data_IF_009115197562
#
_entry.id   IF_009115197562
#
_cell.length_a   1.000
_cell.length_b   1.000
_cell.length_c   1.000
_cell.angle_alpha   90.00
_cell.angle_beta   90.00
_cell.angle_gamma   90.00
#
_symmetry.space_group_name_H-M   'P 1'
#
loop_
_entity.id
_entity.type
_entity.pdbx_description
1 polymer ?
#
# COMPACT_ATOMS: atom_id res chain seq x y z
N UNK A 1 20.69 2.37 25.01
CA UNK A 1 19.73 1.95 25.06
C UNK A 1 18.60 1.90 24.01
N UNK A 2 18.38 3.05 23.63
CA UNK A 2 17.48 3.12 21.78
C UNK A 2 18.21 2.55 20.72
N UNK A 3 18.89 2.59 20.37
CA UNK A 3 19.88 1.75 19.68
C UNK A 3 19.84 0.09 19.67
N UNK A 4 19.58 -0.52 20.75
CA UNK A 4 19.68 -2.00 20.85
C UNK A 4 17.95 -2.46 21.00
N UNK A 5 17.57 -1.62 20.97
CA UNK A 5 15.80 -1.73 20.63
C UNK A 5 15.36 -1.82 19.30
N UNK A 6 16.10 -1.06 18.37
CA UNK A 6 15.59 -0.96 17.20
C UNK A 6 16.36 -2.38 16.36
N UNK A 7 17.35 -2.51 16.70
CA UNK A 7 18.40 -4.57 16.19
C UNK A 7 17.54 -5.39 16.47
N UNK A 8 16.97 -5.27 17.60
CA UNK A 8 15.60 -6.82 17.92
C UNK A 8 14.81 -6.52 17.17
N UNK A 9 14.01 -5.54 16.56
CA UNK A 9 12.60 -5.26 16.08
C UNK A 9 13.08 -5.91 14.57
N UNK A 10 14.36 -5.30 14.34
CA UNK A 10 14.40 -5.56 12.59
C UNK A 10 15.20 -7.20 12.30
N UNK A 11 15.40 -7.85 13.73
CA UNK A 11 15.65 -9.41 13.69
C UNK A 11 14.91 -9.82 13.58
N UNK A 12 13.67 -9.47 14.59
CA UNK A 12 12.49 -10.40 14.69
C UNK A 12 11.31 -10.09 13.00
N UNK A 13 11.81 -9.05 12.96
CA UNK A 13 11.37 -8.62 11.35
C UNK A 13 11.63 -9.78 10.35
N UNK A 14 12.81 -9.83 10.59
CA UNK A 14 13.54 -11.13 9.60
C UNK A 14 13.48 -11.85 9.92
N UNK A 15 13.18 -13.11 10.90
CA UNK A 15 12.82 -14.45 11.24
C UNK A 15 11.25 -14.30 10.54
N UNK A 16 10.22 -13.39 10.56
CA UNK A 16 9.21 -13.38 10.65
C UNK A 16 8.70 -13.93 9.22
N UNK A 17 9.79 -12.99 7.94
CA UNK A 17 9.51 -13.28 6.79
C UNK A 17 10.26 -14.40 6.11
N UNK A 18 10.90 -15.50 6.71
CA UNK A 18 11.54 -16.69 6.37
C UNK A 18 10.48 -18.08 6.96
N UNK A 19 9.45 -17.71 7.66
CA UNK A 19 8.78 -18.81 8.15
C UNK A 19 7.59 -19.35 7.79
N UNK A 20 6.89 -19.09 6.55
CA UNK A 20 6.42 -19.15 5.91
C UNK A 20 5.75 -19.96 4.21
N UNK A 21 6.78 -20.34 4.07
CA UNK A 21 6.69 -20.89 2.69
C UNK A 21 5.41 -22.09 2.74
N UNK A 22 4.00 -22.10 2.93
CA UNK A 22 2.87 -22.66 2.61
C UNK A 22 3.13 -23.63 1.37
N UNK A 23 3.65 -24.71 1.52
CA UNK A 23 3.42 -25.62 0.36
C UNK A 23 1.60 -26.45 0.38
N UNK A 24 1.29 -25.56 -0.97
CA UNK A 24 -0.08 -25.99 -1.02
C UNK A 24 0.07 -26.62 -2.25
N UNK A 25 -0.14 -27.80 -2.41
CA UNK A 25 -0.26 -29.00 -3.62
C UNK A 25 -1.88 -28.29 -4.08
N UNK A 26 -1.33 -27.67 -5.41
CA UNK A 26 -2.64 -27.80 -6.10
C UNK A 26 -2.78 -28.19 -7.47
N UNK A 27 -3.86 -29.05 -7.93
CA UNK A 27 -3.55 -29.78 -9.31
C UNK A 27 -4.15 -29.14 -10.26
N UNK A 28 -3.50 -29.22 -11.20
CA UNK A 28 -3.32 -29.04 -12.44
C UNK A 28 -4.33 -28.70 -13.20
N UNK A 29 -5.10 -27.56 -13.61
CA UNK A 29 -6.06 -27.60 -14.85
C UNK A 29 -4.89 -26.81 -15.67
N UNK A 30 -4.97 -27.10 -16.98
CA UNK A 30 -4.05 -26.43 -17.69
C UNK A 30 -4.63 -25.15 -18.30
N UNK A 31 -4.80 -23.92 -18.06
CA UNK A 31 -5.18 -22.73 -18.39
C UNK A 31 -4.11 -21.73 -18.91
N UNK A 32 -3.64 -21.81 -19.76
CA UNK A 32 -2.74 -20.64 -20.78
C UNK A 32 -2.38 -19.43 -19.64
N UNK A 33 -1.20 -19.77 -18.62
CA UNK A 33 -0.77 -18.52 -17.67
C UNK A 33 -0.23 -17.51 -18.75
N UNK A 34 -1.02 -16.55 -19.06
CA UNK A 34 -0.20 -15.13 -19.60
C UNK A 34 0.58 -14.84 -18.68
N UNK A 35 2.07 -14.77 -19.05
CA UNK A 35 3.00 -14.28 -18.12
C UNK A 35 2.99 -13.03 -17.62
N UNK A 36 2.68 -12.89 -16.14
CA UNK A 36 2.85 -11.44 -15.91
C UNK A 36 4.37 -10.68 -16.45
N UNK A 37 4.59 -9.83 -16.80
CA UNK A 37 5.80 -9.18 -17.48
C UNK A 37 6.29 -9.31 -15.88
N UNK A 38 7.80 -9.64 -16.25
CA UNK A 38 8.94 -9.85 -15.41
C UNK A 38 9.32 -8.53 -14.60
N UNK A 39 8.96 -8.30 -13.55
CA UNK A 39 8.70 -6.76 -12.59
C UNK A 39 10.09 -6.81 -11.90
N UNK A 40 10.86 -6.91 -12.74
CA UNK A 40 12.57 -6.33 -11.90
C UNK A 40 11.74 -4.70 -11.08
N UNK A 41 12.08 -5.63 -9.79
CA UNK A 41 12.67 -4.44 -8.84
C UNK A 41 14.35 -4.28 -8.54
N UNK A 42 14.87 -3.52 -8.24
CA UNK A 42 15.59 -3.26 -7.90
C UNK A 42 15.72 -2.96 -6.34
N UNK A 43 16.58 -3.94 -6.05
CA UNK A 43 17.15 -3.37 -4.40
C UNK A 43 18.02 -2.35 -4.43
N UNK A 44 18.98 -2.08 -5.20
CA UNK A 44 20.02 -0.99 -4.89
C UNK A 44 19.20 0.20 -5.32
N UNK A 45 18.29 0.22 -6.23
CA UNK A 45 17.83 2.24 -6.24
C UNK A 45 16.94 1.97 -5.65
N UNK A 46 16.34 3.76 -5.69
CA UNK A 46 15.70 4.16 -4.35
C UNK A 46 14.06 4.19 -4.75
N UNK A 47 14.22 3.80 -3.72
CA UNK A 47 12.25 3.94 -3.36
C UNK A 47 11.62 5.34 -2.71
N UNK A 48 10.49 5.30 -3.61
CA UNK A 48 9.57 6.23 -2.55
C UNK A 48 8.44 5.94 -2.42
N UNK A 49 8.33 6.13 -1.62
CA UNK A 49 6.69 5.83 -1.04
C UNK A 49 5.42 7.05 -0.94
N UNK A 50 4.50 6.90 -1.59
CA UNK A 50 3.23 8.02 -1.41
C UNK A 50 2.00 7.35 -1.23
N UNK A 51 1.21 8.06 0.30
CA UNK A 51 0.01 7.65 0.76
C UNK A 51 -0.80 8.39 1.47
N UNK A 52 -1.35 7.58 2.28
CA UNK A 52 -2.55 7.94 3.13
C UNK A 52 -1.90 7.22 4.75
N UNK A 53 -3.14 7.62 5.69
CA UNK A 53 -2.85 7.17 6.84
C UNK A 53 -2.00 5.85 6.80
N UNK A 54 -2.10 4.90 6.01
CA UNK A 54 -1.39 3.73 6.31
C UNK A 54 0.39 3.80 6.15
N UNK A 55 0.45 4.57 5.51
CA UNK A 55 1.53 4.59 5.17
C UNK A 55 2.29 5.17 6.18
N UNK A 56 1.61 6.33 7.41
CA UNK A 56 2.29 7.08 8.21
C UNK A 56 1.50 6.41 10.06
N UNK A 57 0.89 5.84 10.14
CA UNK A 57 1.07 5.32 11.19
C UNK A 57 1.86 4.06 11.58
N UNK A 58 1.97 4.29 12.92
CA UNK A 58 2.73 3.49 13.59
C UNK A 58 4.25 3.22 13.64
N UNK A 59 5.31 2.66 14.54
CA UNK A 59 6.34 2.72 14.47
C UNK A 59 6.98 1.28 14.94
N UNK A 60 7.72 0.55 13.80
CA UNK A 60 8.00 1.37 12.29
C UNK A 60 6.74 1.48 11.87
N UNK A 61 6.55 2.34 10.94
CA UNK A 61 5.72 2.79 9.96
C UNK A 61 5.94 1.69 8.65
N UNK A 62 4.93 1.23 7.67
CA UNK A 62 4.82 0.60 6.27
C UNK A 62 5.65 0.22 5.41
N UNK A 63 5.88 1.67 4.70
CA UNK A 63 7.32 1.69 4.51
C UNK A 63 8.50 1.10 4.86
N UNK A 64 8.75 1.58 6.02
CA UNK A 64 9.92 1.10 7.24
C UNK A 64 9.69 -0.90 7.30
N UNK A 65 9.04 -0.64 6.97
CA UNK A 65 8.65 -2.92 7.44
C UNK A 65 8.69 -2.95 5.74
N UNK A 66 7.82 -2.38 4.98
CA UNK A 66 7.97 -3.07 3.61
C UNK A 66 9.78 -3.07 3.21
N UNK A 67 10.52 -1.98 3.14
CA UNK A 67 11.76 -1.91 2.86
C UNK A 67 12.32 -2.57 3.95
N UNK A 68 12.46 -3.19 4.94
CA UNK A 68 13.03 -4.30 5.92
C UNK A 68 12.53 -5.69 5.18
N UNK A 69 11.59 -6.36 4.52
CA UNK A 69 11.01 -7.24 4.29
C UNK A 69 11.94 -7.44 2.90
N UNK A 70 11.99 -6.24 1.79
CA UNK A 70 12.76 -6.52 0.51
C UNK A 70 13.80 -6.20 1.08
N UNK A 71 14.56 -5.45 1.99
CA UNK A 71 16.45 -5.59 2.09
C UNK A 71 16.68 -4.63 1.42
N UNK A 72 16.01 -3.26 1.32
CA UNK A 72 15.84 -1.88 1.19
C UNK A 72 16.55 -0.98 1.51
N UNK A 73 17.49 -0.37 1.81
CA UNK A 73 17.90 0.41 3.02
C UNK A 73 17.24 2.26 2.37
N UNK A 74 17.79 2.40 0.98
CA UNK A 74 17.53 3.89 0.49
C UNK A 74 16.16 4.21 -0.09
N UNK A 75 15.56 4.54 0.47
CA UNK A 75 14.23 4.99 0.45
C UNK A 75 13.87 6.44 1.57
N UNK A 76 12.66 7.03 0.68
CA UNK A 76 11.88 8.25 1.28
C UNK A 76 10.23 7.88 1.18
N UNK A 77 9.84 8.67 1.99
CA UNK A 77 8.07 8.16 2.39
C UNK A 77 7.61 9.81 2.05
N UNK A 78 6.39 10.17 1.05
CA UNK A 78 6.03 11.42 1.11
C UNK A 78 4.50 10.70 1.78
N UNK A 79 4.13 9.86 2.53
CA UNK A 79 2.87 9.46 2.90
C UNK A 79 2.55 10.75 3.85
N UNK A 80 0.74 10.81 3.47
CA UNK A 80 0.23 11.71 4.83
C UNK A 80 -1.33 11.28 4.98
N UNK A 81 -1.13 11.50 6.56
CA UNK A 81 -2.60 11.28 6.51
C UNK A 81 -3.74 11.72 5.73
N UNK A 82 -5.27 11.29 5.25
CA UNK A 82 -6.25 11.86 5.22
C UNK A 82 -5.75 12.20 3.54
N UNK A 83 -4.80 12.23 3.03
CA UNK A 83 -4.47 12.16 1.70
C UNK A 83 -5.30 11.08 0.90
N UNK A 84 -5.02 11.47 -0.74
CA UNK A 84 -5.66 10.36 -1.54
C UNK A 84 -5.40 10.85 -3.37
N UNK A 85 -6.03 9.81 -3.89
CA UNK A 85 -6.01 10.27 -4.98
C UNK A 85 -6.85 11.68 -5.44
N UNK A 86 -7.79 11.93 -5.40
CA UNK A 86 -8.74 12.89 -5.95
C UNK A 86 -9.14 13.82 -4.72
N UNK A 87 -8.65 13.08 -3.54
CA UNK A 87 -9.04 14.02 -2.32
C UNK A 87 -8.69 15.53 -2.36
N UNK A 88 -9.78 16.52 -2.16
CA UNK A 88 -9.85 17.93 -1.53
C UNK A 88 -10.03 17.90 -0.42
N UNK A 89 -10.08 19.38 0.26
CA UNK A 89 -10.66 19.39 1.62
C UNK A 89 -10.08 20.70 2.19
N UNK A 90 -11.61 21.66 2.16
CA UNK A 90 -11.34 22.79 2.86
C UNK A 90 -10.63 23.98 2.26
N UNK A 91 -10.12 24.15 0.76
CA UNK A 91 -9.69 24.35 0.49
C UNK A 91 -7.68 23.75 -0.07
N UNK A 92 -7.33 22.74 1.12
CA UNK A 92 -6.42 22.06 0.64
C UNK A 92 -6.38 21.03 0.10
N UNK A 93 -5.54 21.10 -1.20
CA UNK A 93 -5.20 20.05 -1.45
C UNK A 93 -4.67 18.82 -1.31
N UNK A 94 -5.49 17.71 -0.85
CA UNK A 94 -4.98 16.33 0.14
C UNK A 94 -4.28 15.35 -0.91
N UNK A 95 -4.44 15.94 -2.56
CA UNK A 95 -3.93 14.57 -3.67
C UNK A 95 -3.15 14.33 -3.03
N UNK A 96 -2.89 13.22 -3.37
CA UNK A 96 -1.18 12.37 -3.86
C UNK A 96 -0.14 12.85 -4.69
N UNK A 97 -0.67 13.35 -6.07
CA UNK A 97 0.34 14.91 -6.86
C UNK A 97 0.60 15.69 -6.08
N UNK A 98 0.37 16.42 -4.72
CA UNK A 98 0.60 17.69 -4.31
C UNK A 98 2.04 17.22 -3.81
N UNK A 99 2.06 16.49 -3.15
CA UNK A 99 3.03 15.98 -2.23
C UNK A 99 4.00 16.01 -2.80
N UNK A 100 4.15 15.59 -4.37
CA UNK A 100 5.23 15.18 -4.64
C UNK A 100 5.86 16.08 -6.15
N UNK A 101 5.29 17.32 -6.38
CA UNK A 101 5.10 18.60 -6.94
C UNK A 101 6.25 18.99 -7.28
N UNK A 102 6.54 19.09 -5.84
CA UNK A 102 7.82 20.39 -5.50
C UNK A 102 9.06 19.57 -5.63
N UNK A 103 8.60 17.83 -5.34
CA UNK A 103 9.70 17.35 -5.38
C UNK A 103 10.45 17.27 -6.44
N UNK A 104 12.27 17.34 -6.29
CA UNK A 104 13.10 17.02 -7.97
C UNK A 104 13.11 15.78 -8.62
N UNK A 105 13.63 16.13 -9.63
CA UNK A 105 13.57 15.13 -10.64
C UNK A 105 14.75 14.24 -9.73
N UNK A 106 14.79 13.13 -9.65
CA UNK A 106 15.48 12.03 -9.18
C UNK A 106 15.31 10.87 -10.46
N UNK A 107 16.12 10.51 -11.35
CA UNK A 107 16.59 9.53 -12.01
C UNK A 107 17.26 8.22 -11.47
N UNK A 108 17.69 8.22 -9.94
CA UNK A 108 17.83 7.21 -9.29
C UNK A 108 16.44 6.26 -8.46
N UNK A 109 15.46 7.01 -8.79
CA UNK A 109 14.46 6.26 -8.07
C UNK A 109 14.19 5.36 -9.41
N UNK A 110 13.87 4.41 -8.56
CA UNK A 110 13.71 2.86 -9.12
C UNK A 110 12.60 2.04 -9.20
N UNK A 111 12.01 2.44 -7.96
CA UNK A 111 10.68 2.15 -7.87
C UNK A 111 9.31 2.90 -6.72
N UNK A 112 8.67 3.38 -7.13
CA UNK A 112 7.42 4.50 -6.45
C UNK A 112 6.41 3.47 -6.00
N UNK A 113 5.66 3.28 -4.77
CA UNK A 113 4.88 2.56 -4.13
C UNK A 113 3.81 3.21 -3.49
N UNK A 114 2.72 3.40 -4.12
CA UNK A 114 1.53 4.02 -3.86
C UNK A 114 0.76 3.57 -2.73
N UNK A 115 0.75 4.04 -1.29
CA UNK A 115 -0.26 3.11 -0.58
C UNK A 115 -1.93 3.91 0.03
N UNK A 116 -2.72 2.81 -0.22
CA UNK A 116 -4.08 3.76 0.32
C UNK A 116 -5.19 4.49 -0.55
N UNK A 117 -5.00 5.23 -0.14
CA UNK A 117 -6.22 6.53 -1.07
C UNK A 117 -7.74 5.73 -0.86
N UNK A 118 -8.11 5.16 -1.17
CA UNK A 118 -9.36 4.43 -1.45
C UNK A 118 -10.68 5.19 -0.44
N UNK A 119 -10.30 4.95 0.85
CA UNK A 119 -11.31 5.19 2.00
C UNK A 119 -11.21 6.94 2.43
N UNK A 120 -9.98 7.56 1.71
CA UNK A 120 -9.93 9.05 2.44
C UNK A 120 -10.68 9.57 0.40
N UNK A 121 -10.68 8.88 -0.73
CA UNK A 121 -11.68 9.50 -2.09
C UNK A 121 -12.87 8.56 -2.39
N UNK A 122 -13.55 8.15 -0.66
CA UNK A 122 -15.06 7.90 -0.91
C UNK A 122 -16.19 8.39 -1.86
N UNK A 123 -15.48 10.31 -1.29
CA UNK A 123 -17.21 10.79 -1.72
C UNK A 123 -16.64 11.30 -3.83
N UNK A 124 -15.52 10.47 -4.31
CA UNK A 124 -15.46 10.94 -5.56
C UNK A 124 -15.64 9.95 -6.64
N UNK A 125 -16.19 10.47 -7.94
CA UNK A 125 -16.74 9.80 -8.65
C UNK A 125 -15.41 8.82 -9.54
N UNK A 126 -15.58 8.02 -10.33
CA UNK A 126 -14.61 7.23 -11.50
C UNK A 126 -13.62 8.06 -12.06
N UNK A 127 -14.80 9.09 -12.63
CA UNK A 127 -14.19 10.12 -13.64
C UNK A 127 -13.10 10.69 -12.95
N UNK A 128 -13.52 11.52 -12.11
CA UNK A 128 -12.46 12.45 -11.01
C UNK A 128 -11.20 11.39 -10.69
N UNK A 129 -11.25 10.55 -10.04
CA UNK A 129 -10.54 9.25 -10.05
C UNK A 129 -9.67 8.97 -10.79
N UNK A 130 -10.08 8.64 -12.47
CA UNK A 130 -9.50 8.72 -13.37
C UNK A 130 -8.50 9.92 -14.15
N UNK A 131 -9.08 10.95 -13.98
CA UNK A 131 -8.29 12.46 -14.23
C UNK A 131 -7.28 12.54 -13.42
N UNK A 132 -7.48 12.39 -11.89
CA UNK A 132 -6.14 12.43 -10.83
C UNK A 132 -5.17 12.10 -10.85
N UNK A 133 -5.85 9.99 -11.44
CA UNK A 133 -4.78 9.60 -11.64
C UNK A 133 -3.86 9.42 -12.56
N UNK A 134 -4.35 9.80 -13.89
CA UNK A 134 -3.77 10.17 -14.63
C UNK A 134 -2.56 11.44 -14.70
N UNK A 135 -3.33 12.20 -13.74
CA UNK A 135 -2.35 13.33 -13.54
C UNK A 135 -1.36 13.30 -12.64
N UNK A 136 -1.52 11.90 -11.78
CA UNK A 136 -0.32 11.72 -10.64
C UNK A 136 0.41 10.62 -11.41
N UNK A 137 0.13 9.80 -12.73
CA UNK A 137 1.15 8.98 -13.20
C UNK A 137 2.24 10.27 -13.98
N UNK A 138 1.68 10.85 -14.71
CA UNK A 138 2.98 11.96 -15.36
C UNK A 138 3.49 13.04 -14.62
N UNK A 139 3.07 13.04 -13.44
CA UNK A 139 3.81 13.48 -12.14
C UNK A 139 4.66 12.99 -11.99
N UNK A 140 4.94 11.62 -12.02
CA UNK A 140 5.96 10.64 -11.30
C UNK A 140 6.74 10.16 -12.68
N UNK A 141 6.22 9.97 -13.88
CA UNK A 141 6.86 9.97 -14.73
C UNK A 141 7.86 10.85 -15.35
N UNK A 142 7.25 12.58 -14.81
CA UNK A 142 8.30 13.33 -14.58
C UNK A 142 9.35 13.53 -13.81
N UNK A 143 8.99 13.32 -12.70
CA UNK A 143 9.77 13.27 -11.61
C UNK A 143 10.78 12.23 -11.28
N UNK A 144 10.41 11.06 -11.50
CA UNK A 144 11.29 10.14 -11.75
C UNK A 144 11.10 8.60 -12.70
N UNK A 145 11.66 9.26 -14.15
CA UNK A 145 11.60 9.04 -15.43
C UNK A 145 11.77 7.21 -15.66
N UNK A 146 12.37 6.80 -14.84
CA UNK A 146 13.42 5.72 -14.33
C UNK A 146 12.44 4.37 -13.77
N UNK A 147 11.31 4.92 -13.00
CA UNK A 147 10.62 3.89 -11.68
C UNK A 147 9.68 3.07 -12.37
N UNK A 148 9.86 1.87 -12.46
CA UNK A 148 8.29 1.24 -12.10
C UNK A 148 7.66 1.54 -10.34
N UNK A 149 6.10 1.64 -10.89
CA UNK A 149 4.76 2.14 -10.15
C UNK A 149 4.17 1.09 -9.75
N UNK A 150 4.12 1.18 -8.16
CA UNK A 150 2.97 -0.59 -7.54
C UNK A 150 2.21 0.74 -6.77
N UNK A 151 0.73 0.49 -6.74
CA UNK A 151 -0.16 0.30 -6.38
C UNK A 151 -0.90 -0.86 -5.22
N UNK A 152 -0.86 -0.09 -3.93
CA UNK A 152 -1.37 -1.39 -2.79
C UNK A 152 -2.25 -0.81 -2.45
N UNK A 153 -3.73 -1.17 -1.80
CA UNK A 153 -4.41 -1.10 -1.37
C UNK A 153 -5.30 -2.13 0.04
N UNK A 154 -4.45 -1.65 0.79
CA UNK A 154 -4.40 -2.52 2.25
C UNK A 154 -5.38 -2.37 3.01
N UNK A 155 -6.33 -1.74 2.80
CA UNK A 155 -7.30 -1.05 3.67
C UNK A 155 -8.77 -2.09 3.64
N UNK A 156 -8.75 -2.48 4.79
CA UNK A 156 -9.08 -3.22 5.64
C UNK A 156 -10.46 -2.89 6.93
N UNK A 157 -11.93 -2.69 7.17
CA UNK A 157 -12.58 -1.82 8.08
C UNK A 157 -12.62 -3.19 9.14
N UNK A 158 -12.44 -3.57 10.63
CA UNK A 158 -12.84 -4.40 11.45
C UNK A 158 -14.28 -3.99 11.54
N UNK A 159 -15.20 -5.08 12.42
CA UNK A 159 -16.02 -4.77 13.32
C UNK A 159 -15.75 -5.07 14.52
N UNK A 160 -15.48 -3.62 14.91
CA UNK A 160 -14.80 -3.05 15.60
C UNK A 160 -15.79 -3.14 17.40
N UNK A 161 -15.60 -3.64 18.34
CA UNK A 161 -16.91 -3.70 19.68
C UNK A 161 -16.23 -2.21 20.52
N UNK A 162 -14.92 -1.72 20.39
CA UNK A 162 -14.62 -0.94 21.64
C UNK A 162 -14.29 0.74 21.32
N UNK A 163 -14.28 0.83 19.95
CA UNK A 163 -14.31 2.02 19.75
C UNK A 163 -15.29 3.00 19.31
N UNK A 164 -14.88 4.55 18.88
CA UNK A 164 -15.63 5.68 18.29
C UNK A 164 -16.13 5.31 16.96
N UNK A 165 -15.82 4.14 16.68
CA UNK A 165 -16.53 4.01 15.13
C UNK A 165 -17.96 2.86 15.34
N UNK A 166 -19.06 3.12 15.38
CA UNK A 166 -19.94 2.36 15.01
C UNK A 166 -19.83 1.53 14.16
N UNK A 167 -20.20 0.14 14.29
CA UNK A 167 -19.86 -1.01 13.91
C UNK A 167 -20.56 -1.14 12.28
N UNK A 168 -21.80 -0.25 12.19
CA UNK A 168 -22.51 0.18 11.09
C UNK A 168 -21.66 0.79 10.23
N UNK A 169 -21.41 1.86 10.90
CA UNK A 169 -20.32 2.60 9.99
C UNK A 169 -18.94 1.61 9.30
N UNK A 170 -18.49 0.92 10.09
CA UNK A 170 -17.79 0.21 9.70
C UNK A 170 -17.68 -0.33 8.23
N UNK A 171 -18.98 -1.44 8.95
CA UNK A 171 -19.49 -2.39 7.53
C UNK A 171 -19.73 -1.48 6.02
N UNK A 172 -20.42 -0.50 6.36
CA UNK A 172 -20.35 0.72 5.24
C UNK A 172 -19.18 1.13 4.88
N UNK A 173 -17.77 1.70 5.15
CA UNK A 173 -17.05 1.43 4.67
C UNK A 173 -16.48 0.56 4.25
N UNK A 174 -16.32 -0.69 4.35
CA UNK A 174 -15.57 -1.59 3.95
C UNK A 174 -16.35 -2.22 2.39
N UNK A 175 -17.77 -1.94 2.68
CA UNK A 175 -18.65 -2.25 1.24
C UNK A 175 -18.19 -1.13 0.23
N UNK A 176 -18.05 0.17 0.68
CA UNK A 176 -17.32 1.13 -0.13
C UNK A 176 -16.54 1.04 -0.65
N UNK A 177 -15.05 0.57 -0.29
CA UNK A 177 -14.05 -0.16 -0.63
C UNK A 177 -14.45 -1.12 -1.41
N UNK A 178 -14.64 -1.96 -0.78
CA UNK A 178 -15.07 -3.31 -1.83
C UNK A 178 -15.54 -3.32 -2.84
N UNK A 179 -16.03 -2.22 -3.62
CA UNK A 179 -16.98 -1.40 -5.23
C UNK A 179 -16.31 -0.55 -5.32
N UNK A 180 -15.35 0.14 -4.98
CA UNK A 180 -14.35 0.82 -5.65
C UNK A 180 -12.94 0.22 -6.23
N UNK A 181 -12.85 -1.20 -5.34
CA UNK A 181 -11.25 -1.80 -5.72
C UNK A 181 -10.99 -1.99 -7.26
N UNK A 182 -11.89 -2.51 -8.04
CA UNK A 182 -12.04 -2.83 -9.25
C UNK A 182 -11.86 -1.61 -10.50
N UNK A 183 -12.76 -0.19 -9.69
CA UNK A 183 -11.52 1.23 -10.24
C UNK A 183 -10.56 0.92 -10.49
N UNK A 184 -9.85 1.24 -9.14
CA UNK A 184 -8.45 1.33 -8.58
C UNK A 184 -7.71 0.26 -9.58
N UNK A 185 -7.96 -1.10 -9.59
CA UNK A 185 -7.05 -1.66 -10.63
C UNK A 185 -7.35 -1.31 -11.95
N UNK A 186 -8.38 -0.71 -12.92
CA UNK A 186 -8.47 -0.02 -14.53
C UNK A 186 -7.58 0.99 -14.17
N UNK A 187 -8.19 1.64 -12.89
CA UNK A 187 -7.07 2.72 -13.29
C UNK A 187 -5.32 2.98 -13.57
N UNK A 188 -5.25 2.07 -12.61
CA UNK A 188 -3.62 1.38 -12.61
C UNK A 188 -3.66 1.25 -13.84
N UNK A 189 -4.31 -0.21 -14.62
CA UNK A 189 -3.96 -0.53 -15.65
C UNK A 189 -3.77 0.57 -16.36
N UNK A 190 -4.92 1.50 -16.83
CA UNK A 190 -5.20 2.85 -17.49
C UNK A 190 -3.34 3.28 -17.60
N UNK A 191 -2.84 3.77 -16.68
CA UNK A 191 -1.81 4.62 -16.00
C UNK A 191 -0.50 3.77 -15.90
N UNK A 192 -0.80 2.33 -16.52
CA UNK A 192 0.79 1.84 -16.73
C UNK A 192 1.16 1.61 -15.10
N UNK A 193 0.80 1.73 -14.02
CA UNK A 193 0.67 1.07 -12.58
C UNK A 193 0.74 -0.53 -12.44
N UNK A 194 1.60 -0.89 -11.39
CA UNK A 194 1.16 -2.33 -11.30
C UNK A 194 0.58 -2.19 -10.00
N UNK A 195 -0.60 -2.82 -9.90
CA UNK A 195 -1.58 -3.12 -8.68
C UNK A 195 -1.28 -4.49 -7.70
N UNK A 196 -0.75 -4.43 -6.69
CA UNK A 196 -0.21 -5.70 -5.79
C UNK A 196 -1.98 -5.95 -5.54
N UNK A 197 -2.85 -6.61 -6.05
CA UNK A 197 -3.81 -7.61 -5.21
C UNK A 197 -4.27 -8.21 -4.05
N UNK A 198 -3.20 -9.06 -4.29
CA UNK A 198 -3.07 -10.20 -3.28
C UNK A 198 -2.71 -9.22 -1.41
N UNK A 199 -2.17 -7.90 -1.77
CA UNK A 199 -1.91 -6.91 -0.46
C UNK A 199 -3.60 -6.47 -0.15
N UNK A 200 -4.44 -6.36 -1.32
CA UNK A 200 -5.95 -6.06 -0.48
C UNK A 200 -6.76 -7.23 0.28
N UNK A 201 -6.05 -8.53 -0.11
CA UNK A 201 -6.53 -9.41 1.15
C UNK A 201 -5.87 -10.07 2.14
N UNK A 202 -4.67 -9.15 2.33
CA UNK A 202 -3.78 -9.21 3.36
C UNK A 202 -4.67 -9.54 4.70
N UNK A 203 -5.26 -8.41 5.23
CA UNK A 203 -6.17 -8.38 6.44
C UNK A 203 -7.44 -9.47 6.47
N UNK A 204 -8.08 -9.52 5.21
CA UNK A 204 -9.23 -10.56 4.95
C UNK A 204 -9.01 -12.02 5.80
N UNK A 205 -8.22 -12.64 5.66
CA UNK A 205 -8.02 -13.64 5.69
C UNK A 205 -8.07 -14.05 7.35
N UNK A 206 -8.55 -13.67 8.43
CA UNK A 206 -8.20 -13.46 9.77
C UNK A 206 -9.88 -13.84 10.37
N UNK A 207 -9.92 -14.81 11.24
CA UNK A 207 -11.52 -14.85 11.54
C UNK A 207 -12.18 -14.33 12.78
N UNK A 208 -11.01 -13.01 13.59
CA UNK A 208 -11.10 -12.00 14.13
C UNK A 208 -10.08 -10.99 13.86
N UNK A 209 -10.75 -9.94 12.68
CA UNK A 209 -10.51 -9.35 12.63
C UNK A 209 -10.23 -8.22 12.94
N UNK A 210 -10.26 -7.95 14.57
CA UNK A 210 -9.55 -7.30 15.51
C UNK A 210 -7.80 -7.29 15.68
N UNK A 211 -7.63 -8.35 15.45
CA UNK A 211 -5.89 -9.00 15.96
C UNK A 211 -5.57 -8.43 14.89
N UNK A 212 -5.46 -8.01 13.67
CA UNK A 212 -4.50 -6.86 12.54
C UNK A 212 -5.11 -5.39 12.73
N UNK A 213 -6.05 -4.61 13.88
CA UNK A 213 -6.61 -3.66 13.39
C UNK A 213 -6.70 -2.94 14.64
N UNK A 214 -6.14 -2.18 15.26
CA UNK A 214 -6.18 -1.36 16.53
C UNK A 214 -7.45 -0.32 16.85
N UNK A 215 -8.01 0.58 16.17
CA UNK A 215 -8.79 1.79 16.01
C UNK A 215 -9.87 1.07 14.66
N UNK A 216 -10.67 -0.09 14.75
CA UNK A 216 -11.55 -0.64 13.37
C UNK A 216 -10.94 -0.11 11.87
N UNK A 217 -9.93 0.74 11.65
CA UNK A 217 -9.37 1.44 10.35
C UNK A 217 -7.99 0.91 10.03
N UNK A 218 -6.97 1.71 11.38
CA UNK A 218 -5.63 1.35 11.10
C UNK A 218 -5.06 -0.01 11.49
N UNK A 219 -3.76 -0.29 10.42
CA UNK A 219 -3.22 -1.70 11.25
C UNK A 219 -2.55 -1.36 11.96
N UNK A 220 -2.60 -2.51 13.21
CA UNK A 220 -1.47 -2.84 14.32
C UNK A 220 -0.33 -3.29 13.75
N UNK A 221 0.61 -3.42 14.45
CA UNK A 221 2.12 -3.81 13.84
C UNK A 221 2.02 -5.02 13.12
N UNK A 222 0.76 -6.18 14.13
CA UNK A 222 1.12 -7.25 13.35
C UNK A 222 0.60 -7.33 11.80
N UNK A 223 -0.86 -6.54 11.08
CA UNK A 223 -1.39 -5.86 10.56
C UNK A 223 -0.30 -5.49 9.78
N UNK A 224 0.53 -4.76 10.23
CA UNK A 224 1.35 -3.89 9.20
C UNK A 224 2.87 -4.99 8.41
N UNK A 225 2.89 -5.72 9.74
CA UNK A 225 3.84 -6.57 9.53
C UNK A 225 3.36 -8.05 8.17
N UNK A 226 1.57 -7.91 8.12
CA UNK A 226 1.32 -9.04 7.33
C UNK A 226 1.28 -8.50 6.02
N UNK A 227 0.83 -6.65 5.91
CA UNK A 227 0.90 -6.61 4.71
C UNK A 227 1.61 -6.13 3.67
N UNK A 228 3.31 -6.05 4.69
CA UNK A 228 5.01 -5.76 4.33
C UNK A 228 5.39 -7.41 3.68
N UNK A 229 4.70 -8.36 4.30
CA UNK A 229 4.79 -9.70 4.04
C UNK A 229 4.35 -10.09 3.04
N UNK A 230 3.11 -9.18 2.35
CA UNK A 230 2.01 -9.55 1.06
C UNK A 230 2.98 -8.74 0.19
N UNK A 231 3.43 -7.81 0.48
CA UNK A 231 4.29 -7.05 -0.91
C UNK A 231 5.54 -7.85 -0.96
N UNK A 232 6.33 -8.01 0.00
CA UNK A 232 7.60 -9.03 -0.24
C UNK A 232 7.11 -9.72 -1.43
N UNK A 233 6.26 -10.72 -1.29
CA UNK A 233 5.88 -11.84 -1.81
C UNK A 233 5.65 -11.68 -3.15
N UNK A 234 5.50 -10.55 -4.00
CA UNK A 234 5.64 -10.49 -5.41
C UNK A 234 6.81 -10.21 -5.53
N UNK A 235 8.20 -10.15 -5.02
CA UNK A 235 9.50 -9.48 -5.54
C UNK A 235 10.57 -10.41 -5.12
N UNK A 236 9.70 -11.84 -4.50
CA UNK A 236 10.65 -12.95 -3.69
C UNK A 236 10.70 -13.85 -5.47
#
# INVERSE_FOLDING_TARGET
MKILKRIWVLAAVMLLCTSQVYAGTAKSGAGKKEAAPETQYSKDGKWIFLGDSYGTHGNPSLPELITGCLGVTNFKSYCRGGYGVAKKSGGDDQRFVSRILSAAIDRSVKNVMIIGGISNDRKHSKEELRTNMSKLARTIRAKYPNSAVYYIIPNWHANWKGGTVRIQTARLYQRRVLLRLPWYKELCAENGFIFLDKVSQALRKSANDNFFIYDGHHPNVLGRQRIASAVASYFS
#
